data_IF_279449448463
#
_entry.id   IF_279449448463
#
_cell.length_a   1.000
_cell.length_b   1.000
_cell.length_c   1.000
_cell.angle_alpha   90.00
_cell.angle_beta   90.00
_cell.angle_gamma   90.00
#
_symmetry.space_group_name_H-M   'P 1'
#
loop_
_entity.id
_entity.type
_entity.pdbx_description
1 polymer ?
#
# COMPACT_ATOMS: atom_id res chain seq x y z
N UNK A 1 -11.46 4.61 -26.69
CA UNK A 1 -11.14 5.28 -25.35
C UNK A 1 -10.97 3.73 -24.66
N UNK A 2 -9.27 3.90 -23.61
CA UNK A 2 -9.03 2.36 -22.94
C UNK A 2 -9.87 3.59 -21.45
N UNK A 3 -10.45 2.83 -20.41
CA UNK A 3 -11.03 3.00 -19.29
C UNK A 3 -10.35 2.43 -18.02
N UNK A 4 -10.07 3.34 -16.57
CA UNK A 4 -9.33 2.37 -15.73
C UNK A 4 -10.02 1.00 -15.26
N UNK A 5 -9.34 0.50 -15.19
CA UNK A 5 -10.25 -0.67 -14.21
C UNK A 5 -10.77 -0.69 -13.08
N UNK A 6 -10.36 0.67 -12.35
CA UNK A 6 -11.08 0.89 -11.10
C UNK A 6 -12.31 1.62 -10.99
N UNK A 7 -11.95 3.13 -11.80
CA UNK A 7 -13.11 3.74 -11.30
C UNK A 7 -13.80 3.93 -12.98
N UNK A 8 -13.50 3.21 -13.78
CA UNK A 8 -14.22 2.85 -15.31
C UNK A 8 -14.50 4.35 -16.03
N UNK A 9 -13.76 5.21 -15.46
CA UNK A 9 -13.07 6.79 -16.23
C UNK A 9 -12.04 6.65 -17.08
N UNK A 10 -11.81 7.59 -17.80
CA UNK A 10 -11.09 8.31 -19.05
C UNK A 10 -9.33 8.01 -18.22
N UNK A 11 -8.37 7.04 -19.53
CA UNK A 11 -7.47 6.26 -18.90
C UNK A 11 -6.35 7.69 -19.28
N UNK A 12 -5.84 8.27 -18.54
CA UNK A 12 -4.68 9.17 -18.40
C UNK A 12 -3.53 9.27 -18.26
N UNK A 13 -3.35 7.85 -17.76
CA UNK A 13 -2.01 7.04 -17.46
C UNK A 13 -2.24 5.34 -17.61
N UNK A 14 -0.87 4.47 -17.40
CA UNK A 14 -1.22 3.10 -17.22
C UNK A 14 -0.17 2.51 -16.16
N UNK A 15 -0.57 3.15 -14.80
CA UNK A 15 0.04 2.65 -13.62
C UNK A 15 -0.26 1.11 -13.82
N UNK A 16 0.80 0.34 -12.56
CA UNK A 16 0.66 -0.93 -12.68
C UNK A 16 0.27 -2.05 -13.81
N UNK A 17 1.74 -2.62 -14.72
CA UNK A 17 2.12 -3.29 -15.35
C UNK A 17 0.33 -4.12 -15.55
N UNK A 18 -0.29 -4.44 -16.61
CA UNK A 18 -1.38 -5.25 -16.84
C UNK A 18 -2.36 -4.76 -16.23
N UNK A 19 -2.57 -3.69 -14.86
CA UNK A 19 -3.76 -3.55 -14.46
C UNK A 19 -4.53 -2.71 -15.02
N UNK A 20 -3.98 -1.70 -15.74
CA UNK A 20 -4.32 -0.60 -16.36
C UNK A 20 -4.94 0.63 -15.22
N UNK A 21 -4.41 1.19 -14.60
CA UNK A 21 -4.85 1.71 -13.77
C UNK A 21 -4.43 3.36 -13.88
N UNK A 22 -5.95 4.24 -13.86
CA UNK A 22 -5.58 5.68 -14.00
C UNK A 22 -4.75 5.96 -12.88
N UNK A 23 -4.15 7.88 -12.81
CA UNK A 23 -3.29 8.17 -11.88
C UNK A 23 -3.82 8.69 -10.72
N UNK A 24 -5.42 8.71 -10.61
CA UNK A 24 -6.33 8.65 -9.23
C UNK A 24 -6.15 7.54 -8.97
N UNK A 25 -6.48 6.82 -9.24
CA UNK A 25 -6.63 5.67 -8.55
C UNK A 25 -5.39 4.88 -8.11
N UNK A 26 -3.87 5.30 -8.65
CA UNK A 26 -3.00 4.44 -8.43
C UNK A 26 -2.43 5.31 -7.27
N UNK A 27 -3.04 6.64 -7.35
CA UNK A 27 -2.75 7.21 -5.86
C UNK A 27 -2.94 6.95 -4.40
N UNK A 28 -4.54 6.54 -4.66
CA UNK A 28 -4.74 5.78 -3.62
C UNK A 28 -4.80 4.77 -3.58
N UNK A 29 -4.69 3.98 -4.52
CA UNK A 29 -3.68 2.50 -4.37
C UNK A 29 -1.84 2.66 -3.25
N UNK A 30 -1.36 3.82 -3.72
CA UNK A 30 -0.69 3.68 -2.81
C UNK A 30 -0.67 3.99 -1.52
N UNK A 31 -1.70 5.30 -0.99
CA UNK A 31 -2.24 5.28 0.19
C UNK A 31 -2.35 3.70 0.69
N UNK A 32 -3.40 3.12 -0.03
CA UNK A 32 -3.90 2.13 0.62
C UNK A 32 -2.96 0.77 1.15
N UNK A 33 -2.19 0.21 0.10
CA UNK A 33 -0.53 -0.39 0.11
C UNK A 33 0.20 -0.01 0.80
N UNK A 34 0.53 1.45 1.59
CA UNK A 34 1.27 2.11 2.23
C UNK A 34 0.80 1.75 3.73
N UNK A 35 -0.34 2.44 4.25
CA UNK A 35 -1.02 1.74 5.20
C UNK A 35 -0.79 -0.03 5.72
N UNK A 36 -0.82 -0.40 4.95
CA UNK A 36 -0.60 -2.12 5.05
C UNK A 36 0.57 -2.40 4.96
N UNK A 37 1.25 -1.84 4.20
CA UNK A 37 2.96 -2.16 4.64
C UNK A 37 3.36 -1.81 6.20
N UNK A 38 3.15 -0.47 6.20
CA UNK A 38 3.38 -0.24 7.94
C UNK A 38 2.62 -1.36 9.12
N UNK A 39 1.59 -1.55 8.73
CA UNK A 39 0.95 -2.36 9.97
C UNK A 39 1.66 -3.98 9.76
N UNK A 40 2.34 -4.30 8.27
CA UNK A 40 2.48 -5.56 8.39
C UNK A 40 4.12 -5.30 8.90
N UNK A 41 4.60 -4.47 9.00
CA UNK A 41 5.98 -4.31 9.78
C UNK A 41 6.40 -3.60 10.93
N UNK A 42 5.60 -3.20 11.40
CA UNK A 42 5.50 -2.63 12.69
C UNK A 42 5.01 -3.78 14.01
N UNK A 43 4.10 -4.75 13.01
CA UNK A 43 4.32 -6.12 13.62
C UNK A 43 5.72 -6.96 14.04
N UNK A 44 6.77 -6.78 13.39
CA UNK A 44 7.82 -7.16 12.95
C UNK A 44 9.07 -6.74 14.00
N UNK A 45 8.70 -5.82 14.72
CA UNK A 45 10.18 -4.65 15.18
C UNK A 45 11.15 -5.48 16.16
N UNK A 46 10.83 -6.73 16.36
CA UNK A 46 11.66 -7.67 17.38
C UNK A 46 12.58 -8.38 16.22
N UNK A 47 12.67 -8.82 15.58
CA UNK A 47 13.93 -9.90 14.65
C UNK A 47 14.70 -9.17 13.84
N UNK A 48 15.49 -7.76 13.80
CA UNK A 48 16.39 -7.33 12.77
C UNK A 48 17.87 -8.15 12.69
N UNK A 49 17.70 -9.35 13.01
CA UNK A 49 19.24 -10.44 12.92
C UNK A 49 18.87 -11.68 12.04
N UNK A 50 17.56 -11.71 11.17
CA UNK A 50 17.18 -12.88 10.71
C UNK A 50 17.57 -12.94 9.23
N UNK A 51 18.10 -11.45 8.65
CA UNK A 51 17.76 -11.59 7.50
C UNK A 51 19.31 -11.82 6.33
N UNK A 52 20.17 -12.20 6.88
CA UNK A 52 21.33 -13.24 6.03
C UNK A 52 21.07 -14.65 6.49
N UNK A 53 19.81 -15.11 7.55
CA UNK A 53 19.69 -16.38 7.57
C UNK A 53 18.42 -16.58 6.70
N UNK A 54 17.87 -15.26 6.24
CA UNK A 54 16.73 -15.26 5.63
C UNK A 54 17.03 -15.70 3.77
N UNK A 55 17.52 -15.15 3.64
CA UNK A 55 18.26 -15.53 1.92
C UNK A 55 18.62 -16.91 1.54
N UNK A 56 18.84 -17.89 2.65
CA UNK A 56 19.23 -19.17 2.51
C UNK A 56 18.10 -20.22 2.81
N UNK A 57 16.98 -19.57 2.85
CA UNK A 57 15.53 -20.51 3.40
C UNK A 57 14.44 -19.88 2.20
N UNK A 58 14.17 -20.39 1.54
CA UNK A 58 12.98 -19.44 0.56
C UNK A 58 11.84 -20.08 1.02
N UNK A 59 11.54 -20.69 2.26
CA UNK A 59 10.54 -21.15 2.64
C UNK A 59 9.73 -20.02 4.02
N UNK A 60 10.49 -18.88 3.81
CA UNK A 60 9.37 -18.09 4.52
C UNK A 60 9.29 -17.08 3.58
N UNK A 61 9.61 -16.54 2.74
CA UNK A 61 8.86 -15.97 1.71
C UNK A 61 7.33 -16.42 1.40
N UNK A 62 7.41 -17.94 1.21
CA UNK A 62 5.52 -18.56 1.04
C UNK A 62 5.03 -18.15 2.66
N UNK A 63 5.75 -17.92 3.63
CA UNK A 63 4.86 -17.73 4.71
C UNK A 63 4.15 -16.32 5.16
N UNK A 64 5.60 -15.27 4.51
CA UNK A 64 4.77 -14.14 4.70
C UNK A 64 4.23 -13.76 3.17
N UNK A 65 4.09 -14.55 2.36
CA UNK A 65 2.98 -14.29 1.20
C UNK A 65 1.60 -14.94 1.85
N UNK A 66 1.65 -15.87 2.27
CA UNK A 66 0.76 -16.20 2.79
C UNK A 66 -0.05 -15.66 4.09
N UNK A 67 0.41 -15.07 5.15
CA UNK A 67 -0.19 -14.17 5.62
C UNK A 67 -0.52 -12.75 5.29
N UNK A 68 0.35 -11.81 4.12
CA UNK A 68 -0.21 -11.25 3.59
C UNK A 68 -1.80 -11.20 3.04
N UNK A 69 -1.48 -12.55 2.34
CA UNK A 69 -3.07 -12.70 1.84
C UNK A 69 -3.88 -13.17 2.93
N UNK A 70 -3.59 -13.58 4.47
CA UNK A 70 -5.16 -13.76 5.12
C UNK A 70 -4.84 -12.36 5.91
N UNK A 71 -4.54 -11.71 5.82
CA UNK A 71 -4.05 -10.35 6.56
C UNK A 71 -4.71 -9.00 5.60
N UNK A 72 -4.65 -9.58 4.43
CA UNK A 72 -5.26 -8.16 3.03
C UNK A 72 -6.69 -8.34 3.21
N UNK A 73 -7.53 -9.80 3.37
CA UNK A 73 -8.84 -9.60 3.49
C UNK A 73 -9.36 -8.95 4.52
N UNK A 74 -8.68 -8.60 6.44
CA UNK A 74 -8.87 -7.93 7.23
C UNK A 74 -8.17 -6.52 7.52
N UNK A 75 -7.56 -6.45 6.31
CA UNK A 75 -7.12 -4.79 5.87
C UNK A 75 -8.17 -4.33 5.17
N UNK A 76 -8.61 -5.20 4.29
CA UNK A 76 -9.51 -4.03 3.19
C UNK A 76 -10.88 -3.94 4.05
N UNK A 77 -11.52 -5.07 5.22
CA UNK A 77 -12.45 -4.54 5.62
C UNK A 77 -12.34 -4.15 6.58
N UNK A 78 -11.35 -3.98 7.28
CA UNK A 78 -10.95 -2.08 8.36
C UNK A 78 -10.89 -1.31 7.62
N UNK A 79 -10.38 -1.27 6.13
CA UNK A 79 -10.35 0.28 5.81
C UNK A 79 -11.80 0.49 5.29
N UNK A 80 -12.41 -0.35 4.72
CA UNK A 80 -14.10 -0.08 4.23
C UNK A 80 -15.10 0.14 5.30
N UNK A 81 -14.80 -0.31 6.96
CA UNK A 81 -15.34 0.11 7.69
C UNK A 81 -14.97 1.50 8.05
N UNK A 82 -13.98 2.11 7.91
CA UNK A 82 -13.10 2.91 8.36
C UNK A 82 -13.92 4.26 7.51
N UNK A 83 -13.79 4.40 6.29
CA UNK A 83 -14.19 5.05 5.06
C UNK A 83 -15.73 5.12 5.36
N UNK A 84 -16.39 4.48 5.58
CA UNK A 84 -17.80 4.10 5.85
C UNK A 84 -18.33 5.40 7.23
N UNK A 85 -17.38 5.23 8.48
CA UNK A 85 -17.63 5.81 9.62
C UNK A 85 -16.84 7.11 9.07
N UNK A 86 -16.13 7.47 8.54
CA UNK A 86 -15.55 8.96 7.78
C UNK A 86 -16.66 9.32 7.14
N UNK A 87 -17.41 8.97 6.15
CA UNK A 87 -18.10 9.55 5.45
C UNK A 87 -19.71 9.89 6.01
N UNK A 88 -19.86 9.43 7.27
CA UNK A 88 -21.22 9.96 7.68
C UNK A 88 -20.74 11.62 8.18
N UNK A 89 -19.85 12.15 7.97
CA UNK A 89 -19.76 13.86 8.03
C UNK A 89 -18.92 14.15 6.70
N UNK A 90 -18.41 13.49 5.89
CA UNK A 90 -17.72 14.32 5.06
C UNK A 90 -18.38 15.10 4.02
N UNK A 91 -18.00 15.92 3.61
CA UNK A 91 -18.28 17.33 2.50
C UNK A 91 -17.72 17.38 1.43
N UNK A 92 -18.30 17.99 0.58
CA UNK A 92 -17.49 18.57 -0.51
C UNK A 92 -15.74 17.27 -0.90
N UNK A 93 -14.75 18.07 -0.75
CA UNK A 93 -13.83 17.34 -1.70
C UNK A 93 -13.31 16.06 -0.86
N UNK A 94 -13.35 16.05 0.57
CA UNK A 94 -13.33 14.98 1.26
C UNK A 94 -14.27 13.99 1.05
N UNK A 95 -15.42 14.03 1.02
CA UNK A 95 -17.07 13.26 0.44
C UNK A 95 -16.41 12.72 -0.55
N UNK A 96 -15.91 13.04 -1.71
CA UNK A 96 -15.18 12.64 -3.14
C UNK A 96 -14.07 11.72 -2.92
N UNK A 97 -13.01 11.99 -2.38
CA UNK A 97 -11.85 11.59 -1.90
C UNK A 97 -12.45 9.90 -1.59
N UNK A 98 -13.13 10.13 -0.46
CA UNK A 98 -13.87 8.65 0.34
C UNK A 98 -14.34 7.72 -0.53
N UNK A 99 -15.44 8.42 -1.60
CA UNK A 99 -16.04 7.46 -2.36
C UNK A 99 -14.98 6.93 -3.27
N UNK A 100 -14.00 7.40 -3.76
CA UNK A 100 -13.40 6.94 -4.51
C UNK A 100 -12.25 6.12 -4.00
N UNK A 101 -11.77 6.38 -3.01
CA UNK A 101 -11.07 5.20 -1.60
C UNK A 101 -11.96 3.99 -1.80
N UNK A 102 -13.08 3.94 -1.36
CA UNK A 102 -14.07 3.17 -1.50
C UNK A 102 -14.36 2.12 -2.73
N UNK A 103 -14.01 2.82 -3.91
CA UNK A 103 -14.09 2.17 -5.28
C UNK A 103 -12.90 0.94 -5.31
N UNK A 104 -11.97 2.11 -4.75
CA UNK A 104 -10.55 1.36 -4.81
C UNK A 104 -10.68 -0.08 -3.94
N UNK A 105 -11.10 0.31 -3.31
CA UNK A 105 -10.99 -0.64 -1.68
C UNK A 105 -11.97 -2.14 -2.14
N UNK A 106 -12.97 -1.86 -2.87
CA UNK A 106 -14.17 -2.72 -3.38
C UNK A 106 -12.83 -3.45 -4.80
N UNK A 107 -12.52 -2.53 -5.18
CA UNK A 107 -11.93 -3.08 -6.60
C UNK A 107 -10.61 -4.50 -5.70
N UNK A 108 -10.08 -3.99 -4.64
CA UNK A 108 -8.66 -4.75 -4.04
C UNK A 108 -9.31 -5.83 -3.29
N UNK A 109 -10.70 -5.98 -3.17
CA UNK A 109 -11.45 -6.94 -2.43
C UNK A 109 -11.67 -8.30 -3.62
N UNK A 110 -12.53 -7.74 -4.83
CA UNK A 110 -12.29 -8.98 -6.11
C UNK A 110 -10.43 -9.37 -6.63
N UNK A 111 -9.70 -8.12 -6.35
CA UNK A 111 -8.24 -8.46 -7.04
C UNK A 111 -7.08 -8.89 -6.08
N UNK A 112 -7.53 -9.71 -5.45
CA UNK A 112 -6.50 -10.39 -4.01
C UNK A 112 -5.00 -10.56 -4.42
N UNK A 113 -4.80 -10.88 -5.83
CA UNK A 113 -3.94 -11.00 -5.89
C UNK A 113 -2.82 -9.76 -6.13
N UNK A 114 -3.30 -8.86 -6.47
CA UNK A 114 -2.76 -7.22 -6.91
C UNK A 114 -1.92 -7.16 -5.12
N UNK A 115 -2.30 -7.82 -4.35
CA UNK A 115 -1.54 -7.83 -2.63
C UNK A 115 0.02 -8.20 -3.25
N UNK A 116 -0.34 -9.60 -4.32
CA UNK A 116 1.15 -10.06 -4.42
C UNK A 116 2.30 -9.26 -5.32
N UNK A 117 1.42 -8.88 -6.42
CA UNK A 117 2.37 -8.37 -7.44
C UNK A 117 2.73 -6.98 -7.09
N UNK A 118 2.16 -6.36 -6.09
CA UNK A 118 2.21 -4.75 -5.46
C UNK A 118 3.98 -4.78 -4.41
N UNK A 119 3.57 -6.20 -3.98
CA UNK A 119 4.79 -6.19 -2.99
C UNK A 119 5.70 -6.78 -3.44
N UNK A 120 5.76 -7.49 -4.77
CA UNK A 120 6.78 -8.37 -5.50
C UNK A 120 7.45 -7.34 -6.01
N UNK A 121 7.11 -6.35 -7.29
CA UNK A 121 7.80 -5.70 -7.76
C UNK A 121 7.67 -3.91 -6.89
N UNK A 122 7.48 -3.67 -5.41
CA UNK A 122 7.71 -2.48 -5.18
C UNK A 122 8.60 -2.82 -3.97
N UNK A 123 9.09 -4.10 -2.76
CA UNK A 123 9.56 -4.31 -2.25
C UNK A 123 10.65 -3.91 -1.36
N UNK A 124 11.55 -3.23 -2.33
CA UNK A 124 12.85 -3.38 -2.75
C UNK A 124 13.33 -1.57 -3.04
N UNK A 125 14.36 -1.26 -2.37
CA UNK A 125 14.75 0.42 -2.68
C UNK A 125 14.67 0.50 -4.41
N UNK A 126 14.18 1.46 -5.01
CA UNK A 126 14.72 1.32 -6.53
C UNK A 126 15.88 2.22 -6.85
N UNK A 127 16.90 2.45 -5.88
CA UNK A 127 17.87 3.00 -6.16
C UNK A 127 19.23 1.66 -5.81
N UNK A 128 19.45 1.36 -4.74
CA UNK A 128 20.04 0.42 -3.98
C UNK A 128 19.58 -0.88 -3.77
N UNK A 129 18.62 -1.35 -3.65
CA UNK A 129 17.94 -2.82 -4.05
C UNK A 129 17.63 -3.26 -3.12
N UNK A 130 18.13 -2.39 -1.72
CA UNK A 130 17.92 -2.61 -0.32
C UNK A 130 15.92 -3.21 0.06
N UNK A 131 16.08 -4.40 0.72
CA UNK A 131 14.94 -4.41 1.02
C UNK A 131 14.36 -3.80 2.49
N UNK A 132 12.73 -2.78 1.64
CA UNK A 132 12.20 -2.15 2.02
C UNK A 132 12.09 -2.45 3.78
N UNK A 133 11.55 -3.81 3.74
CA UNK A 133 11.67 -4.31 5.27
C UNK A 133 12.15 -3.96 6.02
N UNK A 134 13.46 -4.40 5.71
CA UNK A 134 14.69 -4.10 7.04
C UNK A 134 15.64 -2.69 6.96
N UNK A 135 15.38 -1.87 5.70
CA UNK A 135 16.57 -0.35 5.56
C UNK A 135 14.94 0.52 5.40
N UNK A 136 14.23 0.95 6.13
CA UNK A 136 13.73 1.67 6.15
C UNK A 136 13.41 2.92 7.22
N UNK A 137 12.90 4.33 6.49
CA UNK A 137 13.11 5.28 7.45
C UNK A 137 11.95 5.45 7.38
N UNK A 138 10.91 6.38 8.77
CA UNK A 138 9.66 6.98 8.29
C UNK A 138 9.41 8.22 8.82
N UNK A 139 8.90 8.98 7.84
CA UNK A 139 8.70 10.37 8.59
C UNK A 139 7.52 10.88 8.38
N UNK A 140 6.48 11.33 9.31
CA UNK A 140 5.82 12.20 9.09
C UNK A 140 5.58 13.77 8.70
N UNK A 141 5.04 14.59 7.92
CA UNK A 141 5.27 15.44 6.96
C UNK A 141 3.60 15.94 7.37
N UNK A 142 2.98 16.30 7.69
CA UNK A 142 1.93 16.95 8.14
C UNK A 142 0.88 15.54 7.90
N UNK A 143 0.03 16.00 6.32
CA UNK A 143 -0.72 14.62 6.21
C UNK A 143 -0.10 13.48 5.29
N UNK A 144 1.49 13.61 5.50
CA UNK A 144 1.77 13.01 4.35
C UNK A 144 2.38 11.88 4.92
N UNK A 145 2.61 10.86 5.15
CA UNK A 145 3.66 10.05 5.28
C UNK A 145 4.42 9.48 4.40
N UNK A 146 5.76 9.42 4.39
CA UNK A 146 7.42 9.20 3.88
C UNK A 146 8.01 7.91 4.24
N UNK A 147 8.41 7.30 3.44
CA UNK A 147 9.26 6.19 3.72
C UNK A 147 10.54 6.18 3.05
N UNK A 148 11.56 6.42 3.86
CA UNK A 148 13.23 6.69 2.94
C UNK A 148 13.45 5.03 3.23
N UNK A 149 14.78 4.64 2.19
CA UNK A 149 15.75 3.69 2.82
C UNK A 149 16.93 4.31 3.45
N UNK A 150 16.75 3.34 4.48
CA UNK A 150 18.00 3.71 5.66
C UNK A 150 19.21 4.09 4.92
N UNK A 151 19.79 3.08 3.73
CA UNK A 151 20.99 2.94 3.19
C UNK A 151 21.48 3.91 2.23
N UNK A 152 20.04 4.53 1.58
CA UNK A 152 21.09 5.30 0.33
C UNK A 152 19.98 7.01 0.58
N UNK A 153 18.75 7.21 1.35
CA UNK A 153 18.02 7.93 1.70
C UNK A 153 17.01 8.54 0.42
N UNK A 154 17.23 7.54 -0.70
CA UNK A 154 15.90 7.68 -0.97
C UNK A 154 14.51 7.63 -1.14
N UNK A 155 13.67 8.26 -1.45
CA UNK A 155 12.19 8.02 -1.19
C UNK A 155 11.54 6.83 -1.89
N UNK A 156 11.48 5.96 -0.96
CA UNK A 156 10.59 4.69 -1.77
C UNK A 156 8.89 4.96 -1.83
N UNK A 157 8.66 5.48 -0.76
CA UNK A 157 7.29 5.83 -0.77
C UNK A 157 6.87 7.18 -0.34
N UNK A 158 6.22 7.85 -0.88
CA UNK A 158 5.74 8.99 0.00
C UNK A 158 3.82 8.79 -0.68
N UNK A 159 2.77 8.87 0.57
CA UNK A 159 1.51 9.00 0.27
C UNK A 159 0.70 9.38 1.42
N UNK A 160 -0.63 10.10 0.83
CA UNK A 160 -1.33 10.85 1.68
C UNK A 160 -2.00 9.72 2.50
N UNK A 161 -1.56 10.21 4.17
CA UNK A 161 -1.97 9.40 5.40
C UNK A 161 -2.54 11.33 6.22
N UNK A 162 -3.79 11.09 5.80
CA UNK A 162 -4.33 11.93 6.69
C UNK A 162 -4.55 11.11 7.86
N UNK A 163 -3.62 12.16 8.75
CA UNK A 163 -3.75 11.87 10.48
C UNK A 163 -5.28 11.81 10.14
N UNK A 164 -5.55 10.11 10.43
CA UNK A 164 -6.73 9.66 10.88
C UNK A 164 -6.32 9.76 12.15
N UNK A 165 -7.06 10.89 13.01
CA UNK A 165 -6.87 11.54 14.16
C UNK A 165 -7.62 10.44 15.38
N UNK A 166 -6.83 9.63 15.97
CA UNK A 166 -7.31 9.06 17.19
C UNK A 166 -7.68 9.53 17.84
#
# INVERSE_FOLDING_TARGET
>A
METCKICKGDQDSKHYKGYNICTECADLMEDLMGEYFLRTISDNAETKKGYLKYLENGKEFISNYQKIRKHSKRHIKHMEEHVHEEMKGAQGGKQRYLERLLQTINWLEHCPEFYNYYFREYYVCPSCGASIFDNYDKQEIGDWLMITCEKCDTVIKKYFSPKFVS
#
